data_IF_118404263408
#
_entry.id   IF_118404263408
#
_cell.length_a   1.000
_cell.length_b   1.000
_cell.length_c   1.000
_cell.angle_alpha   90.00
_cell.angle_beta   90.00
_cell.angle_gamma   90.00
#
_symmetry.space_group_name_H-M   'P 1'
#
loop_
_entity.id
_entity.type
_entity.pdbx_description
1 polymer ?
#
# COMPACT_ATOMS: atom_id res chain seq x y z
N UNK A 1 -27.11 7.88 -16.08
CA UNK A 1 -27.91 8.30 -14.97
C UNK A 1 -27.98 9.88 -15.27
N UNK A 2 -28.97 10.74 -14.34
CA UNK A 2 -29.04 12.10 -14.65
C UNK A 2 -28.30 12.74 -13.31
N UNK A 3 -27.77 14.18 -13.11
CA UNK A 3 -26.44 14.14 -12.40
C UNK A 3 -27.57 14.50 -10.86
N UNK A 4 -28.87 15.05 -11.26
CA UNK A 4 -29.82 14.96 -10.16
C UNK A 4 -30.15 13.35 -9.52
N UNK A 5 -30.20 12.52 -10.11
CA UNK A 5 -30.23 11.11 -9.42
C UNK A 5 -28.97 10.44 -8.78
N UNK A 6 -27.90 10.95 -9.48
CA UNK A 6 -26.42 10.71 -9.11
C UNK A 6 -26.22 11.18 -7.80
N UNK A 7 -26.70 12.63 -7.32
CA UNK A 7 -26.80 13.32 -6.48
C UNK A 7 -27.32 12.56 -5.12
N UNK A 8 -28.64 11.80 -5.53
CA UNK A 8 -29.51 11.77 -4.64
C UNK A 8 -28.81 10.31 -3.78
N UNK A 9 -28.66 9.39 -4.89
CA UNK A 9 -27.84 8.37 -5.16
C UNK A 9 -26.64 8.43 -4.00
N UNK A 10 -25.89 9.20 -4.39
CA UNK A 10 -24.56 9.52 -3.19
C UNK A 10 -24.86 10.22 -1.92
N UNK A 11 -25.80 10.92 -1.78
CA UNK A 11 -26.18 11.42 -0.45
C UNK A 11 -27.16 10.03 0.50
N UNK A 12 -27.14 9.07 -0.60
CA UNK A 12 -28.14 8.43 0.34
C UNK A 12 -27.12 7.64 1.24
N UNK A 13 -25.97 7.13 0.58
CA UNK A 13 -24.37 6.26 1.13
C UNK A 13 -23.80 7.30 1.96
N UNK A 14 -23.39 8.12 1.16
CA UNK A 14 -22.29 8.63 1.35
C UNK A 14 -22.12 9.44 2.53
N UNK A 15 -22.08 9.97 3.52
CA UNK A 15 -21.61 10.36 4.65
C UNK A 15 -20.10 10.83 5.59
N UNK A 16 -19.36 12.33 5.23
CA UNK A 16 -18.32 12.42 4.92
C UNK A 16 -18.35 12.68 6.81
N UNK A 17 -19.28 12.69 7.83
CA UNK A 17 -19.06 12.54 9.49
C UNK A 17 -18.65 10.88 9.76
N UNK A 18 -19.00 9.90 9.12
CA UNK A 18 -18.83 8.90 9.43
C UNK A 18 -16.86 8.50 9.30
N UNK A 19 -15.86 9.40 8.67
CA UNK A 19 -14.66 9.48 8.10
C UNK A 19 -14.36 10.07 9.20
N UNK A 20 -14.71 10.61 10.74
CA UNK A 20 -14.06 11.71 11.79
C UNK A 20 -13.48 10.64 13.09
N UNK A 21 -13.70 9.78 12.79
CA UNK A 21 -13.48 8.27 13.38
C UNK A 21 -12.45 7.75 12.83
N UNK A 22 -11.39 8.53 12.11
CA UNK A 22 -10.25 8.24 11.92
C UNK A 22 -9.48 9.01 12.47
N UNK A 23 -9.75 10.24 12.76
CA UNK A 23 -8.73 10.80 13.30
C UNK A 23 -8.19 10.33 14.73
N UNK A 24 -9.49 9.66 15.64
CA UNK A 24 -8.72 8.38 16.75
C UNK A 24 -7.81 7.26 15.88
N UNK A 25 -7.52 6.81 15.06
CA UNK A 25 -6.36 5.92 14.46
C UNK A 25 -5.70 6.32 15.42
N UNK A 26 -4.67 4.87 15.47
CA UNK A 26 -3.02 4.75 15.60
C UNK A 26 -2.59 5.18 14.12
N UNK A 27 -1.50 5.34 14.18
CA UNK A 27 -0.76 5.56 12.98
C UNK A 27 -0.70 4.39 12.35
N UNK A 28 0.06 3.00 13.13
CA UNK A 28 -0.59 2.18 12.22
C UNK A 28 -1.82 1.67 11.67
N UNK A 29 -3.28 2.24 12.36
CA UNK A 29 -4.54 1.69 12.09
C UNK A 29 -4.65 2.59 10.70
N UNK A 30 -4.20 3.90 10.92
CA UNK A 30 -4.49 4.78 9.81
C UNK A 30 -3.68 4.22 8.54
N UNK A 31 -2.70 3.42 8.26
CA UNK A 31 -1.79 2.79 7.79
C UNK A 31 -2.69 1.81 7.23
N UNK A 32 -3.26 1.14 7.67
CA UNK A 32 -3.89 0.19 7.41
C UNK A 32 -5.21 0.35 6.39
N UNK A 33 -5.88 1.51 6.99
CA UNK A 33 -6.98 2.46 6.22
C UNK A 33 -6.63 2.82 5.01
N UNK A 34 -5.61 3.15 4.67
CA UNK A 34 -5.03 3.50 3.27
C UNK A 34 -4.45 2.48 2.09
N UNK A 35 -3.64 1.45 3.12
CA UNK A 35 -2.83 0.36 2.45
C UNK A 35 -4.64 -0.54 1.65
N UNK A 36 -5.64 -0.92 2.59
CA UNK A 36 -6.70 -1.51 2.16
C UNK A 36 -7.29 -0.77 1.09
N UNK A 37 -7.84 0.32 1.28
CA UNK A 37 -8.49 0.81 0.29
C UNK A 37 -7.63 0.95 -1.22
N UNK A 38 -6.26 1.08 -1.40
CA UNK A 38 -5.43 0.83 -2.26
C UNK A 38 -5.36 -0.57 -2.78
N UNK A 39 -5.50 -1.31 -1.94
CA UNK A 39 -5.80 -2.69 -2.42
C UNK A 39 -7.31 -3.31 -3.13
N UNK A 40 -8.35 -2.50 -2.13
CA UNK A 40 -9.50 -3.23 -2.98
C UNK A 40 -9.48 -2.00 -3.74
N UNK A 41 -9.13 -0.86 -4.38
CA UNK A 41 -9.45 0.07 -5.83
C UNK A 41 -8.57 -1.47 -6.83
N UNK A 42 -7.41 -1.42 -6.64
CA UNK A 42 -6.72 -2.47 -7.22
C UNK A 42 -7.00 -3.79 -7.69
N UNK A 43 -7.36 -4.68 -6.80
CA UNK A 43 -8.53 -5.21 -7.18
C UNK A 43 -10.05 -4.78 -7.79
N UNK A 44 -10.31 -4.19 -7.53
CA UNK A 44 -11.83 -3.80 -8.14
C UNK A 44 -11.57 -3.70 -9.34
N UNK A 45 -10.41 -2.87 -9.80
CA UNK A 45 -10.05 -2.81 -11.57
C UNK A 45 -9.33 -4.18 -12.37
N UNK A 46 -9.11 -5.16 -11.25
CA UNK A 46 -9.36 -6.43 -11.90
C UNK A 46 -10.33 -7.39 -11.91
N UNK A 47 -11.17 -7.18 -11.12
CA UNK A 47 -12.55 -7.89 -10.38
C UNK A 47 -12.46 -9.08 -11.38
N UNK A 48 -12.54 -8.77 -12.98
CA UNK A 48 -12.90 -10.00 -13.55
C UNK A 48 -11.91 -11.27 -13.84
N UNK A 49 -10.79 -10.75 -13.58
CA UNK A 49 -9.28 -11.52 -13.39
C UNK A 49 -9.26 -12.46 -12.44
N UNK A 50 -9.57 -11.96 -11.26
CA UNK A 50 -9.45 -12.32 -9.49
C UNK A 50 -10.15 -13.30 -9.78
N UNK A 51 -9.17 -14.36 -8.42
CA UNK A 51 -9.50 -15.97 -8.20
C UNK A 51 -10.83 -15.50 -7.31
N UNK A 52 -11.47 -16.42 -6.89
CA UNK A 52 -12.67 -16.57 -6.52
C UNK A 52 -12.03 -15.90 -4.65
N UNK A 53 -11.18 -16.67 -3.87
CA UNK A 53 -10.55 -16.07 -2.58
C UNK A 53 -10.79 -14.61 -2.77
N UNK A 54 -10.39 -14.01 -3.81
CA UNK A 54 -9.62 -12.15 -3.88
C UNK A 54 -11.04 -11.90 -3.95
N UNK A 55 -11.86 -12.48 -4.76
CA UNK A 55 -13.58 -11.84 -4.92
C UNK A 55 -14.33 -11.68 -4.08
N UNK A 56 -14.23 -12.54 -2.89
CA UNK A 56 -14.71 -12.91 -1.72
C UNK A 56 -14.32 -11.34 -0.72
N UNK A 57 -12.93 -11.32 -1.03
CA UNK A 57 -12.03 -10.45 -0.23
C UNK A 57 -12.25 -8.75 -0.77
N UNK A 58 -12.70 -8.20 -1.69
CA UNK A 58 -13.34 -7.59 -2.84
C UNK A 58 -14.39 -7.24 -1.74
N UNK A 59 -15.21 -8.18 -2.14
CA UNK A 59 -17.01 -7.76 -1.49
C UNK A 59 -16.91 -6.83 -0.07
N UNK A 60 -16.02 -7.64 0.54
CA UNK A 60 -15.94 -7.30 2.02
C UNK A 60 -15.49 -5.88 2.34
N UNK A 61 -14.77 -5.52 1.40
CA UNK A 61 -14.19 -4.64 1.17
C UNK A 61 -14.53 -3.00 0.57
N UNK A 62 -15.67 -3.94 -0.32
CA UNK A 62 -16.70 -2.76 -1.31
C UNK A 62 -18.09 -2.69 0.19
N UNK A 63 -18.26 -3.96 0.32
CA UNK A 63 -19.06 -3.43 2.06
C UNK A 63 -19.11 -2.42 3.03
N UNK A 64 -17.64 -2.58 3.35
CA UNK A 64 -17.27 -1.56 4.55
C UNK A 64 -17.33 0.02 3.57
N UNK A 65 -16.50 0.27 2.69
CA UNK A 65 -16.42 1.67 1.93
C UNK A 65 -17.83 2.00 1.51
N UNK A 66 -18.61 0.90 1.26
CA UNK A 66 -20.29 1.27 0.89
C UNK A 66 -20.68 2.03 2.26
N UNK A 67 -20.38 1.71 3.14
CA UNK A 67 -20.79 1.74 4.58
C UNK A 67 -19.84 2.79 4.93
N UNK A 68 -19.33 3.52 4.95
CA UNK A 68 -18.20 4.47 5.53
C UNK A 68 -17.39 3.97 6.93
N UNK A 69 -17.34 2.28 6.90
CA UNK A 69 -17.00 1.83 7.64
C UNK A 69 -15.29 1.98 7.56
N UNK A 70 -14.68 1.78 8.83
CA UNK A 70 -13.12 1.80 9.49
C UNK A 70 -13.19 0.53 9.12
N UNK A 71 -11.79 -0.05 8.01
CA UNK A 71 -11.56 -1.26 8.01
C UNK A 71 -10.74 -1.90 8.65
N UNK A 72 -10.04 -1.83 10.06
CA UNK A 72 -9.30 -2.27 10.73
C UNK A 72 -10.95 -2.77 11.70
N UNK A 73 -10.44 -3.63 12.21
CA UNK A 73 -11.52 -4.26 13.25
C UNK A 73 -10.54 -5.57 13.79
N UNK A 74 -9.84 -4.66 14.94
CA UNK A 74 -9.00 -5.79 15.61
C UNK A 74 -7.82 -5.66 16.08
N UNK A 75 -6.66 -6.29 16.46
CA UNK A 75 -5.09 -6.21 16.06
C UNK A 75 -4.55 -6.09 15.24
N UNK A 76 -3.67 -5.20 15.07
CA UNK A 76 -2.76 -4.46 13.61
C UNK A 76 -1.72 -5.48 13.50
N UNK A 77 -1.57 -6.69 13.97
CA UNK A 77 -0.81 -8.08 13.71
C UNK A 77 -1.22 -8.30 12.37
N UNK A 78 -0.50 -8.16 11.35
CA UNK A 78 -1.06 -8.51 9.86
C UNK A 78 -2.02 -10.35 10.22
N UNK A 79 -3.38 -9.92 9.64
CA UNK A 79 -4.21 -10.89 9.66
C UNK A 79 -4.14 -12.12 8.89
N UNK A 80 -3.80 -12.90 10.19
CA UNK A 80 -3.35 -14.67 10.12
C UNK A 80 -2.01 -15.24 10.94
N UNK A 81 -1.70 -15.79 10.83
CA UNK A 81 -0.69 -16.95 11.27
C UNK A 81 0.58 -16.74 10.39
N UNK A 82 0.46 -15.47 9.77
CA UNK A 82 1.83 -15.02 8.62
C UNK A 82 2.80 -14.37 9.40
N UNK A 83 4.49 -14.77 9.10
CA UNK A 83 5.32 -14.14 9.56
C UNK A 83 5.50 -11.75 9.12
N UNK A 84 5.74 -11.12 9.16
CA UNK A 84 5.37 -10.08 8.68
C UNK A 84 6.29 -9.74 7.29
N UNK A 85 5.92 -8.57 7.07
CA UNK A 85 6.31 -8.35 5.56
C UNK A 85 6.51 -6.94 5.17
N UNK A 86 7.57 -6.74 4.26
CA UNK A 86 7.08 -5.14 3.11
C UNK A 86 7.34 -5.56 1.64
N UNK A 87 6.87 -4.72 0.84
CA UNK A 87 7.81 -4.63 0.00
C UNK A 87 9.03 -4.95 -0.29
N UNK A 88 10.12 -5.03 0.51
CA UNK A 88 11.35 -4.98 0.43
C UNK A 88 12.11 -6.27 1.11
N UNK A 89 11.09 -6.97 2.23
CA UNK A 89 11.67 -8.13 2.41
C UNK A 89 10.57 -9.02 2.62
N UNK A 90 10.13 -9.55 2.22
CA UNK A 90 8.89 -10.94 2.22
C UNK A 90 9.36 -12.22 2.53
N UNK A 91 8.57 -13.02 3.60
CA UNK A 91 8.98 -14.27 3.75
C UNK A 91 8.88 -15.21 2.86
N UNK A 92 9.45 -16.12 2.40
CA UNK A 92 9.12 -17.24 1.46
C UNK A 92 8.05 -18.09 1.98
N UNK A 93 6.76 -18.27 1.37
CA UNK A 93 6.08 -18.89 1.59
C UNK A 93 6.26 -20.21 1.14
N UNK A 94 4.81 -21.24 1.36
CA UNK A 94 5.04 -22.74 0.82
C UNK A 94 4.70 -22.43 -0.47
N UNK A 95 3.91 -21.77 -0.76
CA UNK A 95 3.04 -21.20 -2.27
C UNK A 95 4.64 -20.85 -3.11
N UNK A 96 5.66 -20.18 -2.40
CA UNK A 96 6.80 -19.38 -3.23
C UNK A 96 8.34 -20.14 -3.65
N UNK A 97 7.79 -21.47 -2.28
CA UNK A 97 8.84 -22.50 -2.67
C UNK A 97 8.29 -23.38 -3.58
N UNK A 98 7.04 -23.87 -3.76
CA UNK A 98 6.46 -24.90 -5.11
C UNK A 98 6.35 -24.15 -6.71
N UNK A 99 6.27 -22.46 -6.69
CA UNK A 99 6.81 -21.85 -7.47
C UNK A 99 8.01 -21.93 -8.19
N UNK A 100 8.56 -21.50 -7.43
CA UNK A 100 10.80 -21.80 -7.31
C UNK A 100 10.89 -23.77 -7.93
N UNK A 101 10.22 -24.19 -7.57
CA UNK A 101 10.75 -26.13 -7.79
C UNK A 101 10.09 -26.20 -9.34
N UNK A 102 8.76 -25.51 -9.43
CA UNK A 102 8.17 -25.51 -10.77
C UNK A 102 8.89 -25.20 -12.06
N UNK A 103 9.42 -23.81 -11.47
CA UNK A 103 10.34 -22.69 -12.28
C UNK A 103 11.43 -23.51 -12.56
N UNK A 104 11.85 -24.16 -11.62
CA UNK A 104 13.75 -25.02 -11.89
C UNK A 104 13.31 -26.27 -13.02
N UNK A 105 12.32 -27.43 -12.69
CA UNK A 105 11.82 -27.81 -13.34
C UNK A 105 11.86 -27.58 -14.62
N UNK A 106 10.99 -26.47 -14.73
CA UNK A 106 10.36 -25.92 -16.48
C UNK A 106 11.97 -26.04 -17.12
N UNK A 107 12.56 -24.94 -16.86
CA UNK A 107 14.09 -24.72 -17.42
C UNK A 107 15.00 -25.87 -17.63
N UNK A 108 15.41 -26.86 -16.48
CA UNK A 108 16.13 -27.85 -16.67
C UNK A 108 15.49 -29.00 -17.62
N UNK A 109 14.41 -28.59 -18.21
CA UNK A 109 13.99 -29.43 -19.69
C UNK A 109 13.92 -29.42 -21.16
N UNK A 110 14.45 -27.75 -20.83
CA UNK A 110 14.41 -26.86 -22.29
C UNK A 110 15.85 -26.60 -22.59
N UNK A 111 16.05 -27.41 -23.69
CA UNK A 111 17.73 -28.02 -23.80
C UNK A 111 18.45 -26.03 -24.55
N UNK A 112 18.05 -25.28 -24.80
CA UNK A 112 18.42 -23.98 -24.99
C UNK A 112 18.90 -22.86 -23.46
N UNK A 113 17.78 -23.16 -22.23
CA UNK A 113 18.27 -22.68 -21.14
C UNK A 113 18.80 -23.41 -19.82
N UNK A 114 18.73 -24.69 -20.58
CA UNK A 114 19.66 -25.95 -19.32
C UNK A 114 21.35 -25.28 -19.92
N UNK A 115 21.62 -25.12 -20.65
CA UNK A 115 23.13 -24.46 -20.79
C UNK A 115 23.24 -23.49 -20.58
N UNK A 116 22.63 -22.41 -20.02
CA UNK A 116 22.94 -20.98 -19.97
C UNK A 116 23.33 -20.48 -18.79
N UNK A 117 22.73 -21.60 -17.74
CA UNK A 117 23.32 -21.03 -16.11
C UNK A 117 23.70 -22.29 -15.56
N UNK A 118 24.92 -22.17 -15.14
CA UNK A 118 25.88 -23.03 -14.02
C UNK A 118 25.69 -22.94 -13.10
N UNK A 119 24.91 -21.74 -12.36
CA UNK A 119 25.02 -21.41 -10.65
C UNK A 119 24.77 -22.60 -9.89
N UNK A 120 25.38 -22.52 -9.19
CA UNK A 120 24.68 -23.23 -8.03
C UNK A 120 23.74 -22.65 -7.10
N UNK A 121 23.88 -21.32 -7.17
CA UNK A 121 22.92 -20.34 -6.65
C UNK A 121 21.46 -20.04 -7.10
N UNK A 122 20.27 -20.49 -6.46
CA UNK A 122 19.14 -20.46 -6.91
C UNK A 122 18.22 -18.62 -7.30
N UNK A 123 19.05 -17.87 -6.84
CA UNK A 123 19.02 -16.25 -7.25
C UNK A 123 19.56 -16.17 -8.65
N UNK A 124 20.96 -16.75 -8.62
CA UNK A 124 21.79 -16.08 -10.12
C UNK A 124 21.00 -17.51 -11.10
N UNK A 125 20.57 -18.27 -11.06
CA UNK A 125 19.82 -19.23 -11.93
C UNK A 125 18.79 -18.60 -12.64
N UNK A 126 17.63 -17.84 -11.19
CA UNK A 126 16.16 -17.33 -11.95
C UNK A 126 16.34 -16.05 -12.56
N UNK A 127 17.90 -15.46 -12.22
CA UNK A 127 17.93 -14.35 -13.14
C UNK A 127 18.20 -14.67 -14.41
N UNK A 128 19.45 -15.43 -14.52
CA UNK A 128 19.93 -15.29 -16.24
C UNK A 128 18.74 -16.53 -16.89
N UNK A 129 18.07 -16.99 -16.08
CA UNK A 129 16.66 -17.86 -16.72
C UNK A 129 15.67 -17.00 -17.08
N UNK A 130 15.65 -15.62 -16.72
CA UNK A 130 14.73 -14.60 -17.07
C UNK A 130 12.93 -14.84 -16.37
N UNK A 131 13.14 -15.99 -15.85
CA UNK A 131 12.25 -16.38 -14.75
C UNK A 131 11.16 -15.44 -13.46
N UNK A 132 12.37 -14.34 -13.07
CA UNK A 132 12.10 -12.84 -12.18
C UNK A 132 12.34 -11.81 -12.69
N UNK A 133 11.99 -11.29 -13.03
CA UNK A 133 11.99 -9.72 -13.17
C UNK A 133 12.53 -9.30 -12.07
N UNK A 134 11.69 -9.42 -10.99
CA UNK A 134 12.91 -8.87 -9.30
C UNK A 134 14.01 -9.57 -9.21
N UNK A 135 14.75 -9.42 -9.21
CA UNK A 135 16.34 -9.77 -9.12
C UNK A 135 16.21 -9.62 -7.01
N UNK A 136 15.54 -10.89 -6.44
CA UNK A 136 15.40 -11.12 -5.45
C UNK A 136 16.20 -12.27 -5.23
N UNK A 137 16.95 -12.44 -3.61
CA UNK A 137 17.58 -13.73 -3.17
C UNK A 137 16.90 -14.00 -2.19
N UNK A 138 16.82 -15.59 -2.43
CA UNK A 138 16.22 -16.26 -0.94
C UNK A 138 17.31 -16.67 0.39
N UNK A 139 17.49 -16.21 0.90
CA UNK A 139 18.44 -16.44 1.96
C UNK A 139 17.73 -17.35 3.50
N UNK A 140 18.89 -18.13 4.14
CA UNK A 140 18.43 -18.70 5.38
C UNK A 140 18.99 -17.54 6.06
N UNK A 141 17.64 -17.40 7.54
CA UNK A 141 18.35 -16.74 8.71
C UNK A 141 18.17 -17.28 9.85
N UNK A 142 18.90 -17.64 10.67
CA UNK A 142 19.27 -18.91 11.53
C UNK A 142 18.82 -17.93 12.65
N UNK A 143 17.91 -17.43 13.04
CA UNK A 143 17.13 -16.62 14.34
C UNK A 143 17.12 -17.44 15.91
N UNK A 144 17.77 -18.44 15.88
CA UNK A 144 18.34 -19.17 16.87
C UNK A 144 19.89 -19.12 17.21
N UNK A 145 20.73 -18.95 16.10
CA UNK A 145 22.38 -18.91 16.17
C UNK A 145 22.82 -17.27 16.48
N UNK A 146 21.77 -16.41 16.11
CA UNK A 146 22.84 -15.01 16.41
C UNK A 146 21.22 -14.24 16.86
N UNK A 147 22.26 -12.85 17.24
CA UNK A 147 21.21 -12.02 17.82
C UNK A 147 20.40 -11.47 16.72
N UNK A 148 19.36 -10.31 17.04
CA UNK A 148 18.75 -9.89 16.42
C UNK A 148 19.79 -8.79 15.50
N UNK A 149 20.99 -7.98 16.78
CA UNK A 149 22.29 -7.03 15.96
C UNK A 149 23.29 -7.93 15.64
N UNK A 150 23.29 -8.80 15.79
CA UNK A 150 24.46 -9.75 14.41
C UNK A 150 23.97 -9.93 13.54
N UNK A 151 22.76 -10.53 13.38
CA UNK A 151 21.88 -10.57 12.24
C UNK A 151 21.63 -9.18 11.79
N UNK A 152 21.87 -8.19 12.01
CA UNK A 152 21.40 -6.68 11.34
C UNK A 152 22.75 -6.47 10.18
N UNK A 153 23.79 -6.84 11.11
CA UNK A 153 25.75 -6.01 11.33
C UNK A 153 26.29 -7.25 10.10
N UNK A 154 25.61 -8.65 9.91
CA UNK A 154 25.57 -9.15 9.09
C UNK A 154 25.27 -8.97 7.73
N UNK A 155 23.71 -8.73 7.38
CA UNK A 155 22.71 -8.28 6.25
C UNK A 155 23.61 -6.69 6.07
N UNK A 156 23.86 -5.99 6.91
CA UNK A 156 24.49 -4.68 6.61
C UNK A 156 26.13 -5.38 5.39
N UNK A 157 26.70 -6.12 5.96
CA UNK A 157 27.88 -6.41 5.27
C UNK A 157 27.29 -7.10 3.63
N UNK A 158 26.36 -7.91 3.93
CA UNK A 158 26.31 -8.87 2.72
C UNK A 158 25.65 -8.21 1.59
N UNK A 159 24.00 -7.38 1.69
CA UNK A 159 23.50 -7.06 1.03
C UNK A 159 23.74 -6.25 0.01
N UNK A 160 24.97 -5.48 0.29
CA UNK A 160 25.43 -4.48 -0.89
C UNK A 160 26.62 -5.61 -1.86
N UNK A 161 26.89 -6.81 -0.92
CA UNK A 161 28.01 -7.85 -1.66
C UNK A 161 26.82 -8.33 -2.93
N UNK A 162 26.14 -9.10 -1.96
CA UNK A 162 25.13 -9.53 -3.10
C UNK A 162 24.49 -8.76 -4.14
N UNK A 163 24.49 -7.62 -3.89
CA UNK A 163 23.84 -6.61 -4.89
C UNK A 163 24.91 -6.13 -5.99
N UNK A 164 26.07 -6.33 -5.47
CA UNK A 164 27.21 -6.27 -6.69
C UNK A 164 27.48 -8.13 -7.65
N UNK A 165 27.50 -8.99 -6.95
CA UNK A 165 27.80 -9.88 -7.24
C UNK A 165 26.50 -10.48 -8.91
N UNK A 166 25.46 -10.00 -8.24
CA UNK A 166 24.44 -10.12 -9.10
C UNK A 166 24.28 -8.96 -10.14
N UNK A 167 24.74 -7.67 -9.85
CA UNK A 167 24.72 -6.56 -10.92
C UNK A 167 23.52 -6.43 -10.95
N UNK A 168 23.08 -6.30 -9.79
CA UNK A 168 22.11 -5.25 -9.84
C UNK A 168 22.08 -3.93 -10.04
N UNK A 169 21.05 -3.00 -10.78
CA UNK A 169 21.14 -1.65 -10.56
C UNK A 169 20.45 -0.96 -9.59
N UNK A 170 20.77 0.34 -8.94
CA UNK A 170 20.57 1.01 -7.71
C UNK A 170 18.76 0.97 -7.70
N UNK A 171 18.17 0.90 -6.88
CA UNK A 171 16.88 1.19 -6.85
C UNK A 171 16.38 2.87 -7.19
N UNK A 172 15.08 3.11 -8.12
CA UNK A 172 14.97 4.27 -8.61
C UNK A 172 15.02 5.10 -7.18
N UNK A 173 16.14 6.63 -7.85
CA UNK A 173 15.58 7.52 -6.59
C UNK A 173 14.38 7.62 -6.70
N UNK A 174 13.48 7.37 -5.25
CA UNK A 174 11.89 7.86 -5.18
C UNK A 174 11.91 9.18 -5.19
N UNK A 175 10.75 9.70 -6.40
CA UNK A 175 10.63 10.86 -6.48
C UNK A 175 9.27 11.39 -5.30
N UNK A 176 9.34 10.91 -4.84
CA UNK A 176 8.54 11.22 -3.91
C UNK A 176 9.07 10.43 -2.54
N UNK A 177 8.57 11.18 -1.18
CA UNK A 177 8.69 11.14 0.38
C UNK A 177 7.55 11.09 0.90
N UNK A 178 6.82 9.85 1.33
CA UNK A 178 6.14 10.25 2.79
C UNK A 178 6.46 11.10 3.55
N UNK A 179 5.74 11.67 4.50
CA UNK A 179 6.16 12.08 5.67
C UNK A 179 4.77 13.27 6.69
N UNK A 180 5.12 13.50 7.85
CA UNK A 180 3.85 14.02 8.27
C UNK A 180 3.22 14.93 7.66
N UNK A 181 3.60 15.81 6.19
CA UNK A 181 3.13 16.62 5.83
C UNK A 181 2.16 15.76 4.67
N UNK A 182 2.17 14.52 4.43
CA UNK A 182 1.19 13.79 3.69
C UNK A 182 0.29 13.26 4.43
N UNK A 183 0.64 12.58 5.90
CA UNK A 183 -0.43 12.32 6.22
C UNK A 183 -1.38 13.66 7.06
N UNK A 184 -0.90 14.77 7.18
CA UNK A 184 -1.94 15.34 7.45
C UNK A 184 -2.30 15.95 6.13
N UNK A 185 -1.91 16.24 4.84
CA UNK A 185 -2.87 16.28 3.85
C UNK A 185 -4.03 15.54 3.71
N UNK A 186 -3.76 13.37 3.65
CA UNK A 186 -4.42 12.92 3.83
C UNK A 186 -5.84 12.84 5.00
N UNK A 187 -5.93 13.37 5.83
CA UNK A 187 -6.59 14.07 6.90
C UNK A 187 -7.52 15.31 6.44
N UNK A 188 -6.65 16.08 5.80
CA UNK A 188 -6.99 17.77 6.04
C UNK A 188 -7.72 18.38 4.73
N UNK A 189 -7.50 17.00 4.07
CA UNK A 189 -7.73 17.41 2.39
C UNK A 189 -8.58 16.23 2.27
N UNK A 190 -9.24 15.27 3.20
CA UNK A 190 -10.56 14.53 3.21
C UNK A 190 -10.30 13.29 2.16
N UNK A 191 -9.07 12.67 1.98
CA UNK A 191 -8.47 12.04 1.04
C UNK A 191 -9.17 10.82 0.99
N UNK A 192 -9.30 9.92 2.24
CA UNK A 192 -9.42 8.55 2.05
C UNK A 192 -11.25 8.80 1.77
N UNK A 193 -12.38 9.59 2.37
CA UNK A 193 -13.79 9.54 1.89
C UNK A 193 -13.51 10.21 0.02
N UNK A 194 -12.23 10.67 0.05
CA UNK A 194 -12.34 11.15 -1.98
C UNK A 194 -11.94 9.64 -2.36
N UNK A 195 -11.21 8.69 -1.87
CA UNK A 195 -10.97 7.52 -2.45
C UNK A 195 -12.16 6.68 -2.74
N UNK A 196 -12.85 6.83 -1.15
CA UNK A 196 -13.82 6.12 -1.30
C UNK A 196 -14.96 6.14 -2.89
N UNK A 197 -15.57 7.49 -2.73
CA UNK A 197 -16.10 7.99 -3.74
C UNK A 197 -15.55 7.62 -5.59
N UNK A 198 -14.17 7.75 -5.35
CA UNK A 198 -13.89 7.50 -6.70
C UNK A 198 -13.51 6.15 -6.62
N UNK A 199 -13.44 4.75 -5.66
CA UNK A 199 -13.64 3.79 -6.47
C UNK A 199 -15.30 3.28 -6.07
N UNK A 200 -16.29 4.19 -5.43
CA UNK A 200 -17.45 4.10 -5.96
C UNK A 200 -18.17 4.02 -7.60
N UNK A 201 -17.44 5.34 -8.21
CA UNK A 201 -17.63 5.55 -9.44
C UNK A 201 -17.03 4.28 -10.16
N UNK A 202 -15.51 3.94 -10.14
CA UNK A 202 -15.13 3.14 -10.38
C UNK A 202 -16.45 1.35 -10.68
N UNK A 203 -16.88 1.59 -9.22
CA UNK A 203 -17.51 -0.01 -9.29
C UNK A 203 -18.97 0.16 -9.73
N UNK A 204 -19.34 1.54 -10.10
CA UNK A 204 -20.86 1.64 -10.66
C UNK A 204 -20.69 2.36 -12.40
N UNK A 205 -19.95 0.84 -13.32
CA UNK A 205 -19.83 1.36 -14.57
C UNK A 205 -19.00 2.53 -14.47
N UNK A 206 -17.95 3.02 -14.18
CA UNK A 206 -17.07 3.89 -13.96
C UNK A 206 -17.72 5.47 -14.30
N UNK A 207 -18.85 5.51 -13.39
CA UNK A 207 -19.72 6.52 -13.00
C UNK A 207 -19.26 7.69 -12.83
N UNK A 208 -18.91 8.75 -13.68
CA UNK A 208 -18.18 10.28 -13.30
C UNK A 208 -18.48 11.09 -12.40
N UNK A 209 -18.25 10.99 -10.82
CA UNK A 209 -18.86 12.12 -10.25
C UNK A 209 -18.20 13.88 -10.59
N UNK A 210 -18.65 14.66 -11.04
CA UNK A 210 -18.01 15.65 -11.13
C UNK A 210 -17.12 16.29 -10.16
N UNK A 211 -16.57 17.05 -10.05
CA UNK A 211 -15.47 17.52 -9.13
C UNK A 211 -16.03 18.81 -8.12
N UNK A 212 -17.23 19.48 -8.71
CA UNK A 212 -18.82 20.40 -8.19
C UNK A 212 -19.17 19.18 -7.12
N UNK A 213 -19.66 18.55 -7.85
CA UNK A 213 -20.37 17.10 -6.64
C UNK A 213 -19.28 16.76 -5.70
N UNK A 214 -18.61 16.15 -5.81
CA UNK A 214 -17.24 15.85 -5.10
C UNK A 214 -16.94 16.68 -3.99
N UNK A 215 -16.72 18.16 -4.09
CA UNK A 215 -16.30 19.48 -3.36
C UNK A 215 -17.31 19.32 -2.43
N UNK A 216 -19.08 19.32 -2.88
CA UNK A 216 -19.78 19.65 -1.93
C UNK A 216 -20.16 18.57 -1.03
N UNK A 217 -19.83 17.55 -1.28
CA UNK A 217 -19.95 16.04 -0.78
C UNK A 217 -18.95 15.90 0.30
N UNK A 218 -17.72 16.43 0.24
CA UNK A 218 -16.56 16.09 1.28
C UNK A 218 -16.55 17.53 1.82
N UNK A 219 -17.13 18.64 1.71
CA UNK A 219 -16.52 20.45 2.24
C UNK A 219 -18.01 20.70 2.75
N UNK A 220 -19.21 20.67 2.08
CA UNK A 220 -19.76 21.54 2.83
C UNK A 220 -20.44 22.27 3.51
N UNK A 221 -19.62 21.89 5.36
CA UNK A 221 -19.87 22.07 5.95
C UNK A 221 -18.47 22.38 6.81
N UNK A 222 -17.30 22.52 6.07
CA UNK A 222 -16.03 22.38 6.40
C UNK A 222 -15.69 23.83 6.46
N UNK A 223 -14.99 24.13 7.57
CA UNK A 223 -14.41 25.35 7.69
C UNK A 223 -13.11 25.75 6.75
N UNK A 224 -12.34 24.27 5.91
CA UNK A 224 -11.22 24.51 4.75
C UNK A 224 -12.58 25.03 3.61
N UNK A 225 -11.83 26.10 3.25
CA UNK A 225 -12.20 26.38 1.85
C UNK A 225 -11.72 25.28 0.99
N UNK A 226 -12.48 24.66 0.38
CA UNK A 226 -12.33 23.42 -0.66
C UNK A 226 -12.59 23.54 -1.92
N UNK A 227 -12.89 24.25 -2.07
CA UNK A 227 -13.82 24.14 -3.84
C UNK A 227 -13.29 22.77 -4.87
N UNK A 228 -13.95 22.88 -6.10
CA UNK A 228 -13.87 22.42 -6.94
C UNK A 228 -12.58 22.58 -8.14
N UNK A 229 -12.28 23.99 -7.53
CA UNK A 229 -10.61 24.77 -7.80
C UNK A 229 -9.50 23.64 -7.08
N UNK A 230 -9.32 23.60 -6.35
CA UNK A 230 -8.75 22.78 -4.85
C UNK A 230 -8.82 21.47 -5.55
N UNK A 231 -9.76 20.82 -5.45
CA UNK A 231 -9.34 19.48 -5.87
C UNK A 231 -9.35 19.19 -7.03
N UNK A 232 -9.50 19.70 -8.21
CA UNK A 232 -8.83 19.45 -9.72
C UNK A 232 -7.55 19.97 -9.92
N UNK A 233 -6.36 20.79 -8.70
CA UNK A 233 -5.55 20.80 -9.01
C UNK A 233 -4.67 19.79 -8.03
N UNK A 234 -4.93 19.70 -7.07
CA UNK A 234 -4.22 18.89 -5.58
C UNK A 234 -4.72 17.86 -5.17
N UNK A 235 -6.35 17.61 -4.78
CA UNK A 235 -6.75 16.45 -3.98
C UNK A 235 -7.05 15.22 -4.56
N UNK A 236 -7.81 15.61 -5.83
CA UNK A 236 -8.10 14.65 -6.49
C UNK A 236 -6.88 13.85 -7.11
N UNK A 237 -5.99 14.44 -7.84
CA UNK A 237 -4.65 13.95 -8.38
C UNK A 237 -3.56 12.91 -7.18
N UNK A 238 -3.47 13.78 -5.72
CA UNK A 238 -3.15 13.35 -4.86
C UNK A 238 -3.44 11.71 -4.73
N UNK A 239 -4.94 12.03 -4.23
CA UNK A 239 -5.96 10.52 -4.23
C UNK A 239 -6.19 9.44 -5.35
N UNK A 240 -5.61 10.29 -6.16
CA UNK A 240 -5.58 8.92 -7.45
C UNK A 240 -4.30 8.46 -7.44
N UNK A 241 -3.29 9.59 -7.11
CA UNK A 241 -1.79 8.60 -6.84
C UNK A 241 -1.85 7.87 -5.66
N UNK A 242 -2.33 7.85 -4.39
CA UNK A 242 -2.44 6.91 -3.38
C UNK A 242 -3.22 5.89 -3.92
N UNK A 243 -4.20 5.62 -4.38
CA UNK A 243 -4.32 4.66 -5.16
C UNK A 243 -4.14 4.34 -6.40
N UNK A 244 -3.16 4.55 -7.15
CA UNK A 244 -2.60 3.60 -8.24
C UNK A 244 -1.06 3.90 -8.21
N UNK A 245 -0.62 5.02 -8.36
CA UNK A 245 1.31 4.99 -7.46
C UNK A 245 2.05 4.22 -6.81
N UNK A 246 2.59 2.79 -7.29
CA UNK A 246 3.24 1.86 -6.02
C UNK A 246 4.26 2.83 -4.89
N UNK A 247 4.53 3.58 -5.39
CA UNK A 247 5.84 4.71 -4.80
C UNK A 247 5.04 5.26 -3.98
N UNK A 248 3.61 5.66 -3.53
CA UNK A 248 3.05 6.16 -2.50
C UNK A 248 2.96 5.14 -1.28
N UNK A 249 2.63 4.05 -1.72
CA UNK A 249 2.81 2.84 -0.97
C UNK A 249 4.08 2.77 -0.14
N UNK A 250 4.79 2.03 -1.14
CA UNK A 250 6.36 1.75 -0.77
C UNK A 250 6.57 3.03 0.20
N UNK A 251 6.55 4.06 0.02
CA UNK A 251 7.41 5.28 0.74
C UNK A 251 6.31 5.96 1.81
N UNK A 252 4.93 4.85 2.20
CA UNK A 252 3.88 4.79 3.18
C UNK A 252 4.97 3.85 4.09
N UNK A 253 5.64 2.53 3.56
CA UNK A 253 5.58 1.27 4.23
C UNK A 253 6.77 1.62 4.77
N UNK A 254 7.97 2.88 4.28
CA UNK A 254 9.30 2.88 4.65
C UNK A 254 8.89 3.87 5.95
N UNK A 255 7.98 4.62 5.74
CA UNK A 255 7.75 5.75 7.07
C UNK A 255 7.52 5.12 8.04
N UNK A 256 6.58 4.31 7.93
CA UNK A 256 6.33 2.90 9.25
C UNK A 256 7.14 2.41 9.57
N UNK A 257 7.89 1.93 8.83
CA UNK A 257 9.17 0.97 9.15
C UNK A 257 10.31 2.21 10.17
N UNK A 258 10.04 3.72 9.64
CA UNK A 258 11.19 4.43 10.64
C UNK A 258 10.32 5.18 11.88
N UNK A 259 9.59 4.90 11.78
CA UNK A 259 8.41 5.55 12.59
C UNK A 259 7.66 4.56 13.62
N UNK A 260 8.52 3.35 13.55
CA UNK A 260 7.90 2.25 14.28
C UNK A 260 7.50 2.58 15.48
N UNK A 261 7.91 2.87 16.14
CA UNK A 261 8.22 3.30 17.71
C UNK A 261 7.17 4.27 17.95
N UNK A 262 6.36 5.17 17.16
CA UNK A 262 5.50 5.84 17.47
C UNK A 262 4.19 5.19 16.27
N UNK A 263 4.04 4.11 16.20
CA UNK A 263 2.93 3.21 15.69
C UNK A 263 1.92 3.31 16.34
N UNK A 264 1.77 3.26 17.26
CA UNK A 264 0.53 3.22 18.33
C UNK A 264 0.18 4.71 18.77
N UNK A 265 0.87 6.02 18.76
CA UNK A 265 0.50 7.11 18.63
C UNK A 265 -0.65 7.07 17.52
N UNK A 266 -1.89 8.25 18.16
CA UNK A 266 -2.95 8.69 17.51
C UNK A 266 -2.37 9.56 16.32
N UNK A 267 -2.97 9.25 15.34
CA UNK A 267 -2.79 10.45 14.14
C UNK A 267 -2.61 11.58 14.41
N UNK A 268 -3.42 11.87 14.95
CA UNK A 268 -3.91 13.93 15.18
C UNK A 268 -3.04 14.41 15.91
N UNK A 269 -2.28 13.37 17.18
CA UNK A 269 -1.52 13.65 17.79
C UNK A 269 0.22 13.53 16.51
N UNK A 270 0.35 12.28 16.34
CA UNK A 270 1.54 11.88 15.16
C UNK A 270 1.86 13.71 14.16
N UNK A 271 0.55 13.65 13.63
CA UNK A 271 1.00 14.93 12.93
C UNK A 271 1.12 16.29 13.50
N UNK A 272 0.82 16.26 14.82
CA UNK A 272 1.29 18.15 15.42
C UNK A 272 2.15 18.10 14.88
N UNK A 273 2.86 19.29 14.56
CA UNK A 273 4.10 19.44 14.91
C UNK A 273 5.02 19.73 16.45
N UNK A 274 5.89 19.15 16.87
CA UNK A 274 6.92 19.93 17.94
C UNK A 274 6.76 21.13 17.94
N UNK A 275 6.23 21.30 18.97
CA UNK A 275 5.97 22.65 19.86
C UNK A 275 7.97 23.39 19.51
N UNK A 276 8.20 24.00 18.81
CA UNK A 276 9.69 24.64 18.95
C UNK A 276 9.83 24.93 20.47
N UNK A 277 10.82 24.42 20.98
CA UNK A 277 11.48 24.20 22.20
C UNK A 277 11.19 26.15 22.29
N UNK A 278 10.48 26.84 22.63
CA UNK A 278 10.88 28.40 23.29
C UNK A 278 12.35 28.46 23.45
N UNK A 279 13.08 29.08 23.07
CA UNK A 279 14.81 29.29 23.47
C UNK A 279 14.26 30.36 24.51
N UNK A 280 14.36 29.88 25.54
CA UNK A 280 14.44 30.56 27.10
C UNK A 280 16.06 31.64 26.82
#
# INVERSE_FOLDING_TARGET
MKRSELRKLLEEWFDVERYEAIKELTLQQFYVEVERRILAYKMLLKRDTLPPLNRLLLDDYRYKILRGEIFFSGDTSTQGHGLARTYAVVPVTRSNAQLYAKSLTLIGTHPETSQRSQSEYMSEYLKESGIKSLSSITVDIFLQEASTEDIIEHLKVLIPQWKKQLKMNDPAVRKYRFGKSTLRKIIDYRLIPMMDLIFWGADNNDTKISLSLMSSLLHENSEKDRDEGMLKVTDYPLAMALLTDENYLKSFEDYMMENNVLKDTKIVDHVKDEKKKEDK
#
